data_IF_202062220741
#
_entry.id   IF_202062220741
#
_cell.length_a   1.000
_cell.length_b   1.000
_cell.length_c   1.000
_cell.angle_alpha   90.00
_cell.angle_beta   90.00
_cell.angle_gamma   90.00
#
_symmetry.space_group_name_H-M   'P 1'
#
loop_
_entity.id
_entity.type
_entity.pdbx_description
1 polymer ?
#
# COMPACT_ATOMS: atom_id res chain seq x y z
N UNK A 1 -29.06 3.17 2.67
CA UNK A 1 -27.21 3.32 1.81
C UNK A 1 -27.61 2.64 0.21
N UNK A 2 -27.40 3.16 -0.81
CA UNK A 2 -27.42 2.13 -2.35
C UNK A 2 -26.27 1.08 -2.13
N UNK A 3 -26.48 -0.13 -2.45
CA UNK A 3 -25.36 -0.71 -3.00
C UNK A 3 -24.13 -0.08 -3.60
N UNK A 4 -24.34 1.09 -4.88
CA UNK A 4 -22.94 1.48 -5.08
C UNK A 4 -22.03 2.46 -3.70
N UNK A 5 -23.08 2.91 -2.76
CA UNK A 5 -22.18 3.74 -1.58
C UNK A 5 -21.69 3.10 -0.82
N UNK A 6 -22.19 1.80 -0.85
CA UNK A 6 -21.36 0.35 0.01
C UNK A 6 -20.16 -0.04 -1.12
N UNK A 7 -20.16 0.09 -2.28
CA UNK A 7 -18.76 -0.93 -2.78
C UNK A 7 -17.95 0.18 -2.53
N UNK A 8 -18.47 1.85 -2.70
CA UNK A 8 -17.34 2.76 -2.83
C UNK A 8 -16.93 2.68 -1.22
N UNK A 9 -17.60 2.57 -0.43
CA UNK A 9 -16.83 2.73 1.00
C UNK A 9 -16.12 1.38 1.76
N UNK A 10 -16.10 0.34 0.89
CA UNK A 10 -15.37 -1.16 0.96
C UNK A 10 -13.98 -0.52 0.12
N UNK A 11 -13.94 0.43 -1.51
CA UNK A 11 -12.91 0.60 -2.27
C UNK A 11 -12.44 1.63 -1.37
N UNK A 12 -13.01 2.62 -0.64
CA UNK A 12 -12.07 3.50 -0.03
C UNK A 12 -11.12 2.93 1.53
N UNK A 13 -11.79 2.21 2.08
CA UNK A 13 -11.63 1.35 3.18
C UNK A 13 -10.19 0.12 2.83
N UNK A 14 -10.02 0.03 1.85
CA UNK A 14 -8.78 -0.34 1.26
C UNK A 14 -7.65 -0.14 1.20
N UNK A 15 -7.47 1.17 0.45
CA UNK A 15 -6.45 2.17 0.01
C UNK A 15 -6.54 2.50 1.36
N UNK A 16 -7.15 2.89 2.46
CA UNK A 16 -6.86 3.45 3.46
C UNK A 16 -6.47 2.79 4.45
N UNK A 17 -6.60 1.36 4.28
CA UNK A 17 -6.12 0.33 5.20
C UNK A 17 -4.55 -0.30 4.80
N UNK A 18 -4.34 0.01 3.71
CA UNK A 18 -3.19 -0.01 3.34
C UNK A 18 -2.19 1.01 3.52
N UNK A 19 -2.87 2.65 3.17
CA UNK A 19 -2.01 3.44 3.47
C UNK A 19 -1.70 3.76 5.16
N UNK A 20 -2.58 3.70 5.84
CA UNK A 20 -2.59 4.16 7.24
C UNK A 20 -2.06 3.15 8.36
N UNK A 21 -2.52 1.73 8.03
CA UNK A 21 -1.39 0.35 8.63
C UNK A 21 -0.67 -0.38 7.95
N UNK A 22 -0.76 -0.78 6.65
CA UNK A 22 0.15 -1.96 6.39
C UNK A 22 1.37 -0.82 5.98
N UNK A 23 1.32 -0.10 5.68
CA UNK A 23 2.72 0.89 5.41
C UNK A 23 3.24 1.58 6.35
N UNK A 24 2.45 2.20 7.69
CA UNK A 24 3.26 2.46 8.44
C UNK A 24 3.96 1.37 9.55
N UNK A 25 3.69 0.21 9.59
CA UNK A 25 3.74 -0.83 9.88
C UNK A 25 4.84 -2.00 9.60
N UNK A 26 5.12 -1.54 8.16
CA UNK A 26 5.92 -1.81 7.51
C UNK A 26 7.04 -1.02 7.41
N UNK A 27 7.01 -0.14 7.46
CA UNK A 27 7.95 1.13 7.56
C UNK A 27 8.67 0.99 8.69
N UNK A 28 8.21 0.80 10.28
CA UNK A 28 8.91 0.39 11.47
C UNK A 28 9.29 -1.39 11.34
N UNK A 29 8.48 -1.86 10.42
CA UNK A 29 9.26 -3.69 10.14
C UNK A 29 10.98 -3.12 9.78
N UNK A 30 11.11 -2.57 8.04
CA UNK A 30 12.63 -1.93 8.10
C UNK A 30 12.78 -1.57 9.01
N UNK A 31 12.94 -0.45 9.85
CA UNK A 31 13.66 0.32 10.65
C UNK A 31 13.86 -0.79 12.08
N UNK A 32 13.01 -2.05 12.22
CA UNK A 32 13.78 -2.54 12.94
C UNK A 32 14.85 -3.57 12.40
N UNK A 33 14.43 -4.07 10.71
CA UNK A 33 15.23 -4.57 10.04
C UNK A 33 17.39 -4.02 10.12
N UNK A 34 17.18 -3.03 9.82
CA UNK A 34 17.94 -1.73 10.43
C UNK A 34 18.85 -2.16 11.45
N UNK A 35 17.51 -2.37 12.69
CA UNK A 35 18.78 -2.13 13.97
C UNK A 35 18.94 -3.51 13.94
N UNK A 36 18.92 -4.43 13.72
CA UNK A 36 18.73 -6.14 13.49
C UNK A 36 20.39 -5.91 12.45
N UNK A 37 20.50 -5.44 11.48
CA UNK A 37 21.83 -5.60 10.32
C UNK A 37 23.23 -4.64 11.76
N UNK A 38 22.39 -3.52 12.37
CA UNK A 38 23.93 -2.59 12.84
C UNK A 38 24.02 -3.58 14.00
N UNK A 39 22.91 -4.20 14.64
CA UNK A 39 23.14 -5.39 15.84
C UNK A 39 24.46 -6.67 15.55
N UNK A 40 23.84 -6.84 14.40
CA UNK A 40 25.01 -7.84 13.74
C UNK A 40 26.63 -7.78 13.68
N UNK A 41 26.69 -6.24 12.62
CA UNK A 41 27.83 -5.70 12.10
C UNK A 41 28.28 -5.23 14.01
N UNK A 42 27.78 -5.15 14.70
CA UNK A 42 28.33 -5.06 16.31
C UNK A 42 29.01 -6.43 16.42
N UNK A 43 28.47 -6.97 16.17
CA UNK A 43 28.87 -8.44 16.67
C UNK A 43 30.32 -8.85 15.74
N UNK A 44 30.35 -8.35 14.54
CA UNK A 44 31.18 -8.93 13.69
C UNK A 44 32.47 -8.07 14.41
N UNK A 45 32.30 -6.81 14.43
CA UNK A 45 33.17 -5.73 14.89
C UNK A 45 34.54 -6.13 16.57
N UNK A 46 32.98 -6.93 17.40
CA UNK A 46 34.19 -6.93 18.60
C UNK A 46 34.23 -8.81 18.05
N UNK A 47 33.93 -9.88 17.32
CA UNK A 47 34.24 -11.00 17.00
C UNK A 47 35.86 -10.86 16.63
N UNK A 48 36.32 -9.78 15.90
CA UNK A 48 37.76 -9.12 15.13
C UNK A 48 38.71 -9.38 16.57
N UNK A 49 38.70 -8.48 17.44
CA UNK A 49 39.20 -8.30 18.48
C UNK A 49 39.82 -9.67 19.35
N UNK A 50 38.64 -10.44 19.30
CA UNK A 50 38.43 -11.92 19.92
C UNK A 50 39.77 -12.73 19.24
N UNK A 51 39.27 -12.84 17.40
CA UNK A 51 39.90 -13.53 16.81
C UNK A 51 41.32 -13.15 16.45
N UNK A 52 41.77 -11.19 16.70
CA UNK A 52 43.47 -11.54 16.52
C UNK A 52 44.19 -11.27 17.82
N UNK A 53 43.46 -11.77 19.22
CA UNK A 53 44.11 -12.37 20.58
C UNK A 53 44.56 -13.54 20.26
N UNK A 54 43.28 -14.53 19.28
CA UNK A 54 43.71 -15.99 18.80
C UNK A 54 45.02 -16.15 17.98
N UNK A 55 44.56 -15.23 17.06
CA UNK A 55 46.34 -15.43 16.32
C UNK A 55 47.30 -14.95 16.57
N UNK A 56 47.22 -14.19 17.76
CA UNK A 56 48.55 -13.96 18.43
C UNK A 56 49.25 -14.70 19.52
N UNK A 57 48.16 -15.39 19.74
CA UNK A 57 48.12 -17.04 20.68
C UNK A 57 48.74 -18.12 19.63
N UNK A 58 48.55 -18.12 18.77
CA UNK A 58 48.49 -19.09 17.58
C UNK A 58 50.15 -18.88 17.61
N UNK A 59 50.91 -17.74 17.17
CA UNK A 59 51.82 -16.85 17.00
C UNK A 59 52.72 -17.87 18.14
N UNK A 60 52.95 -17.04 19.74
CA UNK A 60 53.45 -17.60 20.73
C UNK A 60 53.38 -18.89 20.59
N UNK A 61 52.66 -19.44 20.66
CA UNK A 61 52.01 -21.21 20.67
C UNK A 61 53.24 -22.00 19.46
N UNK A 62 53.33 -21.15 18.37
CA UNK A 62 54.14 -21.86 17.16
C UNK A 62 55.84 -21.36 18.00
N UNK A 63 56.10 -20.28 17.87
CA UNK A 63 57.25 -20.25 18.61
C UNK A 63 57.96 -20.81 19.67
N UNK A 64 57.31 -21.83 20.32
CA UNK A 64 57.76 -22.23 21.79
C UNK A 64 58.12 -23.31 21.28
N UNK A 65 59.32 -24.40 21.53
CA UNK A 65 60.01 -25.06 22.04
C UNK A 65 59.28 -26.05 22.96
N UNK A 66 57.47 -26.47 22.89
CA UNK A 66 57.58 -27.47 23.13
C UNK A 66 55.42 -27.65 22.83
N UNK A 67 54.78 -26.40 21.97
CA UNK A 67 53.65 -26.21 22.26
C UNK A 67 53.30 -25.99 20.89
N UNK A 68 54.01 -25.99 19.71
CA UNK A 68 53.69 -25.95 18.26
C UNK A 68 52.28 -26.30 17.69
N UNK A 69 52.09 -27.80 18.01
CA UNK A 69 50.92 -28.56 17.32
C UNK A 69 49.86 -27.61 17.98
N UNK A 70 49.64 -26.81 19.77
CA UNK A 70 48.79 -26.20 19.73
C UNK A 70 48.50 -25.02 19.24
N UNK A 71 49.64 -24.83 18.53
CA UNK A 71 49.86 -23.14 17.75
C UNK A 71 49.03 -23.65 16.47
N UNK A 72 49.67 -24.70 15.84
CA UNK A 72 48.50 -25.25 14.56
C UNK A 72 46.91 -25.13 14.80
N UNK A 73 46.57 -26.07 15.97
CA UNK A 73 45.36 -26.21 16.42
C UNK A 73 44.75 -24.72 16.37
N UNK A 74 45.47 -23.42 17.09
CA UNK A 74 45.01 -22.29 17.24
C UNK A 74 44.66 -21.81 15.98
N UNK A 75 45.54 -21.92 15.23
CA UNK A 75 45.67 -21.36 14.04
C UNK A 75 44.24 -22.36 13.00
N UNK A 76 43.94 -23.15 12.99
CA UNK A 76 43.00 -23.84 12.47
C UNK A 76 41.34 -23.34 13.00
N UNK A 77 41.25 -23.27 14.19
CA UNK A 77 40.39 -22.16 14.68
C UNK A 77 40.38 -21.06 14.29
N UNK A 78 41.33 -20.36 13.91
CA UNK A 78 41.16 -18.98 13.13
C UNK A 78 41.08 -19.04 12.04
N UNK A 79 41.32 -19.95 11.50
CA UNK A 79 40.56 -20.08 9.90
C UNK A 79 39.30 -20.42 9.58
N UNK A 80 38.64 -21.23 10.42
CA UNK A 80 37.38 -21.99 10.88
C UNK A 80 36.57 -20.21 11.14
N UNK A 81 36.88 -19.53 11.91
CA UNK A 81 36.57 -18.21 12.20
C UNK A 81 36.45 -16.88 11.03
N UNK A 82 37.57 -17.31 10.97
CA UNK A 82 37.08 -16.39 8.82
C UNK A 82 36.40 -16.74 8.25
N UNK A 83 36.01 -18.14 7.79
CA UNK A 83 35.20 -18.65 6.76
C UNK A 83 34.03 -18.09 7.33
N UNK A 84 33.13 -18.62 8.11
CA UNK A 84 32.70 -17.86 9.11
C UNK A 84 32.46 -16.48 8.84
N UNK A 85 33.19 -15.74 9.74
CA UNK A 85 32.79 -14.53 9.33
C UNK A 85 32.68 -13.70 7.77
N UNK A 86 33.58 -14.41 7.05
CA UNK A 86 33.05 -14.37 5.69
C UNK A 86 31.91 -14.47 5.14
N UNK A 87 31.18 -15.50 5.73
CA UNK A 87 29.88 -16.02 5.05
C UNK A 87 28.80 -15.26 5.79
N UNK A 88 28.89 -14.83 7.17
CA UNK A 88 28.09 -13.73 7.18
C UNK A 88 27.85 -12.35 7.00
N UNK A 89 29.09 -11.65 6.59
CA UNK A 89 28.87 -10.59 5.77
C UNK A 89 28.40 -10.63 4.34
N UNK A 90 28.77 -11.76 3.91
CA UNK A 90 27.88 -11.59 2.38
C UNK A 90 26.69 -12.15 2.77
N UNK A 91 25.64 -12.57 3.62
CA UNK A 91 24.86 -12.61 3.96
C UNK A 91 23.53 -11.22 4.24
N UNK A 92 24.80 -10.48 5.32
CA UNK A 92 24.68 -9.33 5.37
C UNK A 92 24.05 -8.36 4.56
N UNK A 93 25.26 -8.57 3.59
CA UNK A 93 24.93 -7.53 2.17
C UNK A 93 23.78 -8.35 1.36
N UNK A 94 23.53 -9.04 1.64
CA UNK A 94 22.09 -9.96 0.70
C UNK A 94 21.32 -9.19 1.42
N UNK A 95 21.04 -9.07 2.66
CA UNK A 95 19.82 -8.88 4.07
C UNK A 95 19.52 -7.33 3.54
N UNK A 96 20.68 -6.72 3.46
CA UNK A 96 20.46 -5.13 3.61
C UNK A 96 20.27 -4.80 2.03
N UNK A 97 20.79 -5.38 0.78
CA UNK A 97 20.69 -4.99 -0.60
C UNK A 97 19.35 -5.39 -1.51
N UNK A 98 18.55 -6.84 -1.14
CA UNK A 98 17.83 -7.42 -1.35
C UNK A 98 16.60 -7.65 -0.77
N UNK A 99 16.49 -7.32 0.47
CA UNK A 99 15.62 -7.08 1.70
C UNK A 99 15.36 -5.99 2.11
N UNK A 100 15.99 -5.59 2.57
CA UNK A 100 15.78 -4.20 3.41
C UNK A 100 15.49 -2.99 2.29
N UNK A 101 16.45 -2.73 1.26
CA UNK A 101 16.41 -2.11 0.03
C UNK A 101 15.51 -2.36 -0.57
N UNK A 102 14.88 -3.04 -0.99
CA UNK A 102 13.71 -3.39 -1.99
C UNK A 102 12.71 -3.20 -1.42
N UNK A 103 12.32 -3.78 0.08
CA UNK A 103 11.28 -3.11 1.00
C UNK A 103 10.80 -1.80 0.76
N UNK A 104 12.35 -0.88 1.10
CA UNK A 104 12.23 0.30 1.04
C UNK A 104 11.35 0.99 -0.03
N UNK A 105 12.53 1.12 -0.98
CA UNK A 105 11.73 1.09 -2.47
C UNK A 105 10.07 1.30 -2.94
N UNK A 106 9.88 0.06 -2.46
CA UNK A 106 8.75 -0.63 -3.26
C UNK A 106 8.03 0.11 -1.82
N UNK A 107 8.28 0.04 -0.92
CA UNK A 107 7.22 1.30 0.18
C UNK A 107 6.64 2.59 -0.24
N UNK A 108 8.12 3.22 -0.52
CA UNK A 108 8.28 4.73 -1.33
C UNK A 108 7.33 4.94 -2.36
N UNK A 109 7.28 3.85 -3.37
CA UNK A 109 6.30 3.67 -4.42
C UNK A 109 5.11 4.00 -4.38
N UNK A 110 4.73 3.04 -3.51
CA UNK A 110 3.41 2.22 -2.90
C UNK A 110 2.66 3.25 -2.41
N UNK A 111 3.30 3.92 -1.73
CA UNK A 111 2.73 5.33 -0.75
C UNK A 111 2.02 6.31 -1.41
N UNK A 112 3.20 6.61 -2.87
CA UNK A 112 3.18 7.81 -4.00
C UNK A 112 2.06 7.34 -4.55
N UNK A 113 2.01 6.18 -5.18
CA UNK A 113 1.23 5.40 -6.04
C UNK A 113 -0.51 5.27 -5.84
N UNK A 114 -0.56 4.75 -4.17
CA UNK A 114 -1.76 4.60 -3.94
C UNK A 114 -2.95 5.80 -2.97
N UNK A 115 -1.99 6.69 -2.88
CA UNK A 115 -2.19 8.05 -2.50
C UNK A 115 -2.85 9.11 -4.05
N UNK A 116 -2.04 8.66 -4.71
CA UNK A 116 -2.11 9.38 -6.12
C UNK A 116 -3.98 8.74 -7.42
N UNK A 117 -3.51 7.52 -6.52
CA UNK A 117 -4.19 6.62 -7.24
C UNK A 117 -5.91 6.65 -6.48
N UNK A 118 -6.30 6.56 -4.73
CA UNK A 118 -6.97 7.09 -4.33
C UNK A 118 -7.54 8.41 -5.07
N UNK A 119 -6.90 9.48 -4.40
CA UNK A 119 -7.46 10.85 -4.82
C UNK A 119 -8.31 10.94 -6.22
N UNK A 120 -7.28 9.99 -7.41
CA UNK A 120 -7.83 10.02 -8.57
C UNK A 120 -9.45 9.22 -8.35
N UNK A 121 -9.45 7.94 -8.01
CA UNK A 121 -11.07 7.49 -7.87
C UNK A 121 -11.99 8.75 -6.88
N UNK A 122 -11.37 8.91 -6.31
CA UNK A 122 -12.51 9.87 -5.21
C UNK A 122 -12.92 10.97 -6.23
N UNK A 123 -12.04 12.04 -6.80
CA UNK A 123 -12.49 12.87 -7.74
C UNK A 123 -13.31 12.39 -9.04
N UNK A 124 -13.18 11.29 -9.57
CA UNK A 124 -13.88 11.10 -10.45
C UNK A 124 -15.21 10.59 -9.91
N UNK A 125 -15.72 9.86 -8.82
CA UNK A 125 -17.24 9.32 -8.34
C UNK A 125 -17.23 10.83 -8.07
N UNK A 126 -16.97 11.59 -7.11
CA UNK A 126 -17.39 12.91 -6.87
C UNK A 126 -17.91 13.43 -7.96
N UNK A 127 -16.83 13.60 -9.21
CA UNK A 127 -17.41 14.07 -10.60
C UNK A 127 -18.72 13.22 -11.54
N UNK A 128 -18.88 11.82 -10.97
CA UNK A 128 -19.86 11.09 -11.57
C UNK A 128 -20.91 11.54 -10.82
N UNK A 129 -21.07 11.32 -9.69
CA UNK A 129 -22.33 11.77 -8.31
C UNK A 129 -23.08 13.12 -8.81
N UNK A 130 -21.88 13.96 -9.05
CA UNK A 130 -22.82 15.39 -9.89
C UNK A 130 -23.12 15.30 -11.14
N UNK A 131 -22.58 14.36 -12.16
CA UNK A 131 -23.48 14.50 -13.68
C UNK A 131 -24.26 13.74 -13.41
N UNK A 132 -24.53 12.50 -12.59
CA UNK A 132 -25.96 11.60 -12.64
C UNK A 132 -26.92 12.92 -11.57
N UNK A 133 -26.48 13.37 -10.80
CA UNK A 133 -27.70 14.73 -10.08
C UNK A 133 -28.02 15.50 -11.21
N UNK A 134 -26.85 15.97 -12.35
CA UNK A 134 -27.69 17.17 -13.31
C UNK A 134 -28.43 16.45 -14.28
N UNK A 135 -28.15 14.72 -14.54
CA UNK A 135 -28.97 14.21 -15.41
C UNK A 135 -30.19 14.27 -14.46
N UNK A 136 -30.15 13.77 -13.85
CA UNK A 136 -31.72 13.30 -12.85
C UNK A 136 -32.56 14.96 -12.78
N UNK A 137 -31.90 15.47 -12.59
CA UNK A 137 -32.46 17.07 -12.35
C UNK A 137 -32.93 17.65 -13.69
N UNK A 138 -32.11 17.30 -14.77
CA UNK A 138 -32.36 17.87 -16.11
C UNK A 138 -33.98 17.36 -16.49
N UNK A 139 -33.75 15.60 -16.44
CA UNK A 139 -34.53 14.48 -16.63
C UNK A 139 -36.48 15.49 -15.58
N UNK A 140 -35.97 15.56 -14.43
CA UNK A 140 -37.07 16.04 -13.85
C UNK A 140 -37.76 17.30 -14.25
N UNK A 141 -37.05 18.74 -14.66
CA UNK A 141 -37.63 19.41 -15.24
C UNK A 141 -37.92 19.42 -16.94
N UNK A 142 -37.45 18.69 -17.30
CA UNK A 142 -38.32 18.39 -18.67
C UNK A 142 -39.45 17.47 -18.55
N UNK A 143 -40.01 16.81 -17.36
CA UNK A 143 -40.37 15.87 -17.27
C UNK A 143 -41.98 17.18 -16.71
N UNK A 144 -41.55 17.84 -15.85
CA UNK A 144 -42.68 19.25 -15.27
C UNK A 144 -42.83 20.23 -16.24
N UNK A 145 -41.70 20.78 -17.36
CA UNK A 145 -42.12 21.04 -18.45
C UNK A 145 -43.05 20.76 -19.72
N UNK A 146 -43.38 19.38 -19.45
CA UNK A 146 -44.46 18.86 -20.37
C UNK A 146 -45.86 19.37 -20.36
N UNK A 147 -46.41 20.63 -21.47
CA UNK A 147 -47.65 21.74 -21.18
C UNK A 147 -49.03 19.95 -20.80
N UNK A 148 -49.58 20.46 -19.91
CA UNK A 148 -50.68 19.79 -19.62
C UNK A 148 -51.68 20.24 -20.86
N UNK A 149 -51.84 19.93 -21.82
CA UNK A 149 -52.95 19.96 -22.80
C UNK A 149 -54.09 19.65 -22.05
N UNK A 150 -54.66 21.28 -21.62
CA UNK A 150 -56.05 21.49 -21.22
C UNK A 150 -57.22 20.54 -22.34
N UNK A 151 -58.14 19.88 -22.07
CA UNK A 151 -59.01 19.07 -22.75
C UNK A 151 -59.75 20.57 -23.01
N UNK A 152 -60.32 20.94 -24.19
CA UNK A 152 -61.11 22.21 -24.14
C UNK A 152 -62.45 21.87 -24.01
N UNK A 153 -63.19 23.17 -23.40
CA UNK A 153 -64.48 23.02 -23.00
C UNK A 153 -64.97 23.03 -23.81
N UNK A 154 -65.97 22.07 -25.02
CA UNK A 154 -67.12 22.57 -25.20
C UNK A 154 -68.24 23.33 -25.08
N UNK A 155 -67.91 24.76 -25.56
CA UNK A 155 -69.06 25.37 -25.67
C UNK A 155 -70.04 25.19 -26.43
N UNK A 156 -71.26 24.48 -25.67
CA UNK A 156 -72.80 24.43 -26.58
C UNK A 156 -73.40 25.64 -26.94
N UNK A 157 -73.24 26.13 -28.26
CA UNK A 157 -74.03 27.41 -28.82
C UNK A 157 -74.97 27.25 -28.45
N UNK A 158 -76.09 28.35 -27.68
CA UNK A 158 -77.14 28.30 -28.02
C UNK A 158 -77.47 28.98 -29.31
N UNK A 159 -79.13 28.33 -29.77
CA UNK A 159 -79.36 29.09 -31.07
C UNK A 159 -80.91 28.66 -30.34
N UNK A 160 -81.64 29.49 -30.33
CA UNK A 160 -83.00 29.63 -30.43
C UNK A 160 -83.73 29.72 -31.55
N UNK A 161 -84.84 28.81 -32.00
CA UNK A 161 -85.05 29.14 -33.31
C UNK A 161 -86.37 27.71 -33.77
N UNK A 162 -87.21 27.65 -33.24
CA UNK A 162 -88.70 26.86 -33.79
C UNK A 162 -88.72 26.39 -34.78
N UNK A 163 -89.54 24.91 -34.27
CA UNK A 163 -90.31 24.01 -34.53
C UNK A 163 -89.90 22.73 -35.31
N UNK A 164 -90.55 21.71 -34.96
CA UNK A 164 -91.02 20.44 -35.02
C UNK A 164 -90.33 18.85 -34.86
N UNK A 165 -91.04 18.22 -33.67
CA UNK A 165 -91.13 16.89 -33.63
C UNK A 165 -89.88 16.19 -33.06
N UNK A 166 -90.14 15.67 -31.35
CA UNK A 166 -89.36 14.25 -30.63
C UNK A 166 -90.41 13.14 -31.43
N UNK A 167 -89.90 12.14 -31.99
CA UNK A 167 -90.35 10.62 -31.23
C UNK A 167 -89.44 10.08 -31.21
N UNK A 168 -89.58 9.23 -29.92
CA UNK A 168 -88.55 8.31 -29.09
C UNK A 168 -87.31 7.64 -29.74
#
# INVERSE_FOLDING_TARGET
MSRSDEVNKMTENVYKNILDQFNPSLKNFVTMGKNYEKALTGVTVAAKGYFDALVKLGELASDSQGSKELGDTLFQMAEVHRQIQVQLEDVLKLFHSELLSQLEQKLELDVKYLTATLKKYQSERQGALITEAVLVATVLLTAHATPRQGSESVATHCTSGFRGGWHC
#
